data_IF_455845479206
#
_entry.id   IF_455845479206
#
_cell.length_a   1.000
_cell.length_b   1.000
_cell.length_c   1.000
_cell.angle_alpha   90.00
_cell.angle_beta   90.00
_cell.angle_gamma   90.00
#
_symmetry.space_group_name_H-M   'P 1'
#
loop_
_entity.id
_entity.type
_entity.pdbx_description
1 polymer ?
#
# COMPACT_ATOMS: atom_id res chain seq x y z
N UNK A 1 14.56 9.62 14.25
CA UNK A 1 13.70 8.81 14.74
C UNK A 1 12.96 8.60 13.38
N UNK A 2 12.39 7.75 12.58
CA UNK A 2 11.60 7.57 11.90
C UNK A 2 10.39 8.23 11.87
N UNK A 3 9.27 8.60 11.38
CA UNK A 3 8.43 9.99 11.75
C UNK A 3 6.79 8.71 10.89
N UNK A 4 6.80 7.74 11.52
CA UNK A 4 4.95 7.23 11.12
C UNK A 4 3.85 8.14 10.73
N UNK A 5 3.26 8.59 9.89
CA UNK A 5 2.32 9.41 9.37
C UNK A 5 1.15 8.62 8.75
N UNK A 6 0.22 8.34 9.87
CA UNK A 6 -1.36 7.21 9.61
C UNK A 6 -2.10 7.73 7.86
N UNK A 7 -1.49 7.06 7.05
CA UNK A 7 -2.93 7.38 6.08
C UNK A 7 -4.00 7.11 6.19
N UNK A 8 -4.66 5.88 6.85
CA UNK A 8 -5.70 5.28 7.05
C UNK A 8 -5.87 3.74 7.49
N UNK A 9 -7.03 3.06 7.69
CA UNK A 9 -7.36 2.38 8.10
C UNK A 9 -8.32 1.65 6.86
N UNK A 10 -8.26 0.46 6.78
CA UNK A 10 -9.60 -0.64 6.37
C UNK A 10 -9.13 -1.79 5.61
N UNK A 11 -9.70 -2.62 4.64
CA UNK A 11 -8.97 -3.69 3.97
C UNK A 11 -8.75 -2.66 2.65
N UNK A 12 -7.16 -3.09 2.67
CA UNK A 12 -6.27 -2.66 1.76
C UNK A 12 -6.57 -3.79 0.12
N UNK A 13 -6.76 -3.31 -0.74
CA UNK A 13 -6.45 -3.42 -2.31
C UNK A 13 -6.06 -2.60 -3.11
N UNK A 14 -5.87 -3.22 -4.36
CA UNK A 14 -5.26 -2.31 -5.51
C UNK A 14 -5.97 -2.58 -6.72
N UNK A 15 -5.95 -1.34 -7.37
CA UNK A 15 -6.44 -1.25 -8.87
C UNK A 15 -6.05 -2.38 -9.98
N UNK A 16 -6.98 -3.09 -10.54
CA UNK A 16 -6.82 -3.79 -11.53
C UNK A 16 -5.68 -3.42 -12.64
N UNK A 17 -5.96 -2.15 -13.08
CA UNK A 17 -4.78 -1.06 -13.78
C UNK A 17 -3.23 -1.63 -13.75
N UNK A 18 -3.15 -1.71 -12.08
CA UNK A 18 -1.62 -1.72 -11.68
C UNK A 18 -1.20 -2.99 -12.23
N UNK A 19 -1.84 -4.21 -12.23
CA UNK A 19 -1.14 -5.54 -12.97
C UNK A 19 -1.62 -5.41 -14.19
N UNK A 20 -2.48 -4.76 -14.77
CA UNK A 20 -2.71 -5.12 -16.33
C UNK A 20 -1.00 -3.52 -16.98
N UNK A 21 -0.95 -2.82 -16.05
CA UNK A 21 0.27 -1.69 -16.54
C UNK A 21 1.34 -2.10 -15.91
N UNK A 22 1.28 -3.33 -15.30
CA UNK A 22 3.04 -3.71 -14.12
C UNK A 22 3.32 -2.58 -13.40
N UNK A 23 2.54 -1.87 -13.00
CA UNK A 23 3.37 -0.82 -12.55
C UNK A 23 3.25 -0.70 -10.69
N UNK A 24 2.15 -1.34 -10.62
CA UNK A 24 1.91 -1.52 -9.02
C UNK A 24 2.47 -0.41 -8.10
N UNK A 25 2.13 0.66 -8.34
CA UNK A 25 2.64 1.62 -7.74
C UNK A 25 1.12 2.63 -6.71
N UNK A 26 -0.12 1.91 -6.70
CA UNK A 26 -0.90 2.66 -5.90
C UNK A 26 -1.53 1.06 -5.14
N UNK A 27 -2.06 2.05 -4.08
CA UNK A 27 -2.84 1.21 -2.77
C UNK A 27 -4.30 2.12 -2.25
N UNK A 28 -5.32 1.44 -2.44
CA UNK A 28 -6.73 1.91 -1.84
C UNK A 28 -7.62 1.11 -0.39
N UNK A 29 -8.04 1.30 -0.16
CA UNK A 29 -9.26 1.27 0.81
C UNK A 29 -9.87 0.64 0.04
N UNK A 30 -10.76 -0.64 0.00
CA UNK A 30 -12.06 -1.16 -0.41
C UNK A 30 -13.38 -1.08 0.20
N UNK A 31 -14.15 0.21 0.35
CA UNK A 31 -15.27 0.47 0.93
C UNK A 31 -16.20 -1.06 1.08
N UNK A 32 -16.41 -1.78 0.00
CA UNK A 32 -17.19 -2.81 0.28
C UNK A 32 -17.02 -3.94 1.14
N UNK A 33 -15.29 -3.93 1.58
CA UNK A 33 -15.11 -4.64 3.10
C UNK A 33 -15.32 -4.29 4.45
N UNK A 34 -15.81 -2.90 4.38
CA UNK A 34 -15.84 -2.99 5.62
C UNK A 34 -15.62 -0.95 5.72
N UNK A 35 -15.89 0.03 7.26
CA UNK A 35 -15.40 1.35 7.26
C UNK A 35 -14.14 1.15 6.94
N UNK A 36 -13.67 3.11 6.88
CA UNK A 36 -12.67 3.13 5.87
C UNK A 36 -12.46 4.50 6.77
N UNK A 37 -11.53 4.80 7.78
CA UNK A 37 -11.05 5.67 8.09
C UNK A 37 -9.34 6.40 7.10
N UNK A 38 -9.70 7.40 7.01
CA UNK A 38 -8.36 8.58 6.11
C UNK A 38 -7.51 8.91 8.01
N UNK A 39 -6.46 9.42 7.27
CA UNK A 39 -5.93 9.88 8.30
C UNK A 39 -6.19 11.07 7.95
N UNK A 40 -6.12 12.21 9.57
CA UNK A 40 -6.56 13.17 9.38
C UNK A 40 -5.53 14.47 8.62
N UNK A 41 -4.34 14.30 8.75
CA UNK A 41 -3.55 14.98 8.13
C UNK A 41 -2.17 13.82 7.14
N UNK A 42 -2.75 14.17 5.79
CA UNK A 42 -1.89 13.56 4.77
C UNK A 42 -0.53 13.71 4.86
N UNK A 43 0.70 13.38 4.50
CA UNK A 43 2.01 14.21 4.09
C UNK A 43 1.90 14.66 2.89
N UNK A 44 2.87 15.39 2.61
CA UNK A 44 2.85 16.01 1.30
C UNK A 44 2.98 15.33 -0.11
N UNK A 45 2.95 15.30 -1.10
CA UNK A 45 3.59 14.48 -1.93
C UNK A 45 4.94 15.20 -2.26
N UNK A 46 5.27 14.14 -2.67
CA UNK A 46 7.01 14.41 -2.86
C UNK A 46 8.09 14.10 -1.81
N UNK A 47 7.64 13.89 -0.63
CA UNK A 47 7.93 13.17 0.65
C UNK A 47 8.53 12.09 0.25
N UNK A 48 9.90 11.96 0.78
CA UNK A 48 10.42 10.57 0.70
C UNK A 48 10.35 9.72 2.01
N UNK A 49 9.45 8.26 2.09
CA UNK A 49 9.66 7.28 2.42
C UNK A 49 8.72 5.75 2.01
N UNK A 50 8.73 5.34 3.33
CA UNK A 50 8.66 3.69 3.28
C UNK A 50 6.74 3.75 3.37
N UNK A 51 5.77 3.32 2.17
CA UNK A 51 4.44 2.92 2.55
C UNK A 51 4.78 1.38 3.48
N UNK A 52 4.00 1.20 4.69
CA UNK A 52 3.89 0.21 5.34
C UNK A 52 2.68 -0.09 5.38
N UNK A 53 2.14 -1.57 5.79
CA UNK A 53 1.03 -1.72 5.91
C UNK A 53 1.00 -2.90 7.54
N UNK A 54 0.35 -2.17 8.40
CA UNK A 54 0.04 -3.09 9.67
C UNK A 54 -1.27 -4.12 9.48
N UNK A 55 -1.14 -5.50 9.88
CA UNK A 55 -1.83 -6.01 9.84
C UNK A 55 -2.57 -6.22 11.09
N UNK A 56 -4.17 -5.53 11.16
CA UNK A 56 -5.01 -5.30 12.45
C UNK A 56 -5.73 -6.92 12.34
N UNK A 57 -6.84 -7.39 10.82
CA UNK A 57 -6.95 -8.47 11.00
C UNK A 57 -6.94 -9.19 9.95
N UNK A 58 -6.95 -10.27 9.90
CA UNK A 58 -6.46 -11.32 8.68
C UNK A 58 -8.31 -11.94 8.17
N UNK A 59 -7.93 -11.94 6.88
CA UNK A 59 -9.34 -11.99 5.93
C UNK A 59 -9.00 -13.52 5.44
N UNK A 60 -9.72 -14.10 4.70
CA UNK A 60 -9.96 -15.28 3.55
C UNK A 60 -9.42 -14.38 2.17
N UNK A 61 -8.46 -14.18 2.01
CA UNK A 61 -7.41 -13.46 0.40
C UNK A 61 -8.71 -14.94 -0.52
N UNK A 62 -9.59 -14.02 -1.38
CA UNK A 62 -10.07 -15.06 -2.67
C UNK A 62 -9.45 -14.75 -4.14
N UNK A 63 -8.19 -14.11 -3.65
CA UNK A 63 -7.18 -14.19 -5.04
C UNK A 63 -6.49 -15.03 -4.99
N UNK A 64 -6.50 -15.88 -5.88
CA UNK A 64 -5.72 -16.55 -7.06
C UNK A 64 -4.39 -16.15 -7.25
N UNK A 65 -3.24 -16.07 -6.82
CA UNK A 65 -2.15 -16.10 -7.23
C UNK A 65 -1.41 -15.75 -8.15
N UNK A 66 -0.62 -14.57 -8.27
CA UNK A 66 -0.21 -14.07 -9.62
C UNK A 66 0.75 -15.22 -10.01
N UNK A 67 0.91 -16.26 -10.82
CA UNK A 67 1.76 -17.40 -11.71
C UNK A 67 2.49 -16.41 -12.16
N UNK A 68 2.95 -15.80 -13.10
CA UNK A 68 3.64 -14.74 -13.63
C UNK A 68 4.47 -14.39 -12.98
N UNK A 69 4.40 -14.09 -11.55
CA UNK A 69 5.19 -13.28 -10.56
C UNK A 69 6.13 -13.72 -9.50
N UNK A 70 5.40 -15.56 -9.42
CA UNK A 70 5.59 -16.44 -7.94
C UNK A 70 4.78 -15.73 -7.06
N UNK A 71 4.08 -15.06 -7.20
CA UNK A 71 3.21 -14.07 -5.91
C UNK A 71 1.75 -14.79 -5.54
N UNK A 72 2.06 -15.49 -4.38
CA UNK A 72 0.88 -16.28 -3.73
C UNK A 72 0.23 -15.78 -2.52
N UNK A 73 -0.67 -15.25 -2.89
CA UNK A 73 -1.59 -15.31 -1.52
C UNK A 73 -0.79 -15.45 0.09
N UNK A 74 -0.62 -15.32 0.92
CA UNK A 74 0.29 -15.87 2.03
C UNK A 74 -0.81 -15.44 2.91
N UNK A 75 -1.45 -16.31 4.14
CA UNK A 75 -2.29 -15.36 5.62
C UNK A 75 -0.69 -14.60 5.92
N UNK A 76 -1.27 -12.57 6.45
CA UNK A 76 0.02 -12.52 7.42
C UNK A 76 -0.76 -12.65 8.65
N UNK A 77 0.48 -12.58 9.81
CA UNK A 77 -0.20 -12.31 10.70
C UNK A 77 -0.55 -10.79 11.23
N UNK A 78 -1.26 -10.96 12.66
CA UNK A 78 -2.05 -10.02 13.19
C UNK A 78 -0.94 -9.02 13.60
N UNK A 79 -0.63 -7.59 13.79
CA UNK A 79 0.55 -7.21 14.19
C UNK A 79 1.84 -7.03 13.10
N UNK A 80 1.46 -7.96 11.87
CA UNK A 80 3.01 -7.49 11.22
C UNK A 80 3.02 -6.81 10.34
N UNK A 81 4.05 -6.19 10.68
CA UNK A 81 4.56 -4.54 9.63
C UNK A 81 4.77 -5.10 8.35
N UNK A 82 4.53 -4.82 7.23
CA UNK A 82 4.68 -5.30 5.69
C UNK A 82 5.25 -4.04 5.07
N UNK A 83 5.98 -3.78 4.44
CA UNK A 83 7.05 -2.85 3.97
C UNK A 83 6.05 -2.83 2.43
N UNK A 84 5.65 -1.96 2.05
CA UNK A 84 4.96 -2.21 0.66
C UNK A 84 5.96 -1.53 -0.58
N UNK A 85 6.64 -0.53 -0.33
CA UNK A 85 7.65 -0.35 -1.37
C UNK A 85 8.33 1.47 -0.65
N UNK A 86 9.38 1.77 -1.37
CA UNK A 86 10.06 3.17 -0.87
C UNK A 86 10.16 4.03 -2.26
N UNK A 87 9.89 5.40 -1.78
CA UNK A 87 10.16 6.12 -3.02
C UNK A 87 9.35 7.60 -2.07
N UNK A 88 9.19 8.04 -3.36
CA UNK A 88 8.28 9.47 -3.79
C UNK A 88 6.93 9.17 -3.09
N UNK A 89 6.71 9.43 -2.11
CA UNK A 89 4.61 9.59 -2.19
C UNK A 89 4.54 10.35 -2.47
N UNK A 90 3.31 10.12 -3.01
CA UNK A 90 1.93 10.47 -3.68
C UNK A 90 0.64 9.86 -3.29
N UNK A 91 -0.35 10.80 -3.23
CA UNK A 91 -1.87 10.36 -3.32
C UNK A 91 -2.41 11.15 -4.17
N UNK A 92 -3.67 10.04 -4.59
CA UNK A 92 -4.45 10.51 -5.97
C UNK A 92 -6.23 10.22 -5.31
N UNK A 93 -6.58 10.98 -6.60
CA UNK A 93 -8.29 10.91 -6.11
C UNK A 93 -8.03 9.92 -7.98
N UNK A 94 -9.24 8.99 -7.53
CA UNK A 94 -9.54 8.46 -9.09
C UNK A 94 -11.10 9.22 -9.12
N UNK A 95 -11.70 8.87 -10.56
CA UNK A 95 -13.04 9.87 -10.64
C UNK A 95 -13.70 9.42 -9.77
N UNK A 96 -14.11 7.88 -9.00
CA UNK A 96 -14.71 7.97 -8.11
C UNK A 96 -14.67 8.62 -6.49
N UNK A 97 -13.63 9.14 -6.41
CA UNK A 97 -13.08 10.52 -5.03
C UNK A 97 -12.49 8.86 -3.89
N UNK A 98 -12.05 8.30 -4.92
CA UNK A 98 -11.53 6.82 -4.02
C UNK A 98 -9.71 7.40 -3.99
N UNK A 99 -9.52 7.59 -2.62
CA UNK A 99 -8.00 7.85 -2.27
C UNK A 99 -7.48 6.99 -2.96
N UNK A 100 -6.19 7.07 -3.40
CA UNK A 100 -4.97 5.71 -3.44
C UNK A 100 -3.97 6.69 -2.98
N UNK A 101 -2.85 6.13 -2.42
CA UNK A 101 -1.18 6.27 -1.89
C UNK A 101 -0.59 5.15 -2.63
N UNK A 102 0.33 6.23 -2.86
CA UNK A 102 1.55 5.17 -3.62
C UNK A 102 3.21 6.00 -3.29
N UNK A 103 4.02 5.50 -4.04
CA UNK A 103 5.32 5.47 -3.81
C UNK A 103 6.10 5.46 -5.29
N UNK A 104 6.51 6.85 -5.84
CA UNK A 104 7.12 6.39 -6.84
C UNK A 104 8.78 5.94 -6.64
N UNK A 105 9.38 5.32 -7.46
CA UNK A 105 10.63 4.42 -7.08
C UNK A 105 11.97 5.65 -7.66
N UNK A 106 12.93 5.87 -6.17
CA UNK A 106 13.87 6.51 -6.40
C UNK A 106 14.57 6.30 -7.71
N UNK A 107 14.98 5.15 -8.49
CA UNK A 107 15.69 4.56 -9.25
C UNK A 107 15.42 4.56 -10.55
N UNK A 108 14.40 4.99 -11.26
CA UNK A 108 13.80 5.61 -12.36
C UNK A 108 13.16 4.38 -12.69
N UNK A 109 12.57 3.52 -12.50
CA UNK A 109 11.60 1.96 -12.58
C UNK A 109 10.68 2.71 -13.26
N UNK A 110 9.89 2.25 -14.15
CA UNK A 110 8.33 2.37 -14.95
C UNK A 110 7.59 1.53 -14.44
N UNK A 111 8.29 0.33 -13.73
CA UNK A 111 6.72 -1.00 -13.64
C UNK A 111 7.88 -1.54 -12.27
N UNK A 112 7.06 -2.37 -11.37
CA UNK A 112 6.86 -2.78 -9.98
C UNK A 112 7.26 -1.89 -9.06
N UNK A 113 6.61 -0.65 -8.85
CA UNK A 113 6.99 0.57 -7.68
C UNK A 113 6.99 -0.11 -6.22
N UNK A 114 6.15 -1.38 -6.36
CA UNK A 114 5.95 -1.64 -4.76
C UNK A 114 6.26 -3.17 -4.97
N UNK A 115 6.70 -3.58 -3.81
CA UNK A 115 6.91 -5.29 -3.61
C UNK A 115 5.58 -5.78 -4.40
N UNK A 116 5.33 -6.64 -5.30
CA UNK A 116 4.39 -7.40 -5.36
C UNK A 116 4.05 -8.61 -4.13
N UNK A 117 5.08 -9.15 -4.12
CA UNK A 117 4.41 -10.26 -2.88
C UNK A 117 4.36 -9.55 -1.80
N UNK A 118 4.52 -8.16 -1.45
CA UNK A 118 4.18 -7.53 -0.11
C UNK A 118 2.57 -6.95 -0.65
N UNK A 119 2.54 -6.81 -1.62
CA UNK A 119 0.67 -6.84 -1.74
C UNK A 119 0.29 -7.48 -1.65
N UNK A 120 0.23 -9.03 -2.73
CA UNK A 120 -0.35 -10.08 -2.28
C UNK A 120 -0.57 -10.96 -0.94
N UNK A 121 0.66 -10.24 -0.26
CA UNK A 121 0.30 -10.55 1.00
C UNK A 121 -1.04 -9.84 1.76
N UNK A 122 -1.13 -8.46 1.60
CA UNK A 122 -1.66 -7.67 2.53
C UNK A 122 -3.06 -7.16 1.39
N UNK A 123 -3.29 -8.03 0.47
CA UNK A 123 -4.40 -7.57 0.15
C UNK A 123 -5.73 -8.53 0.37
N UNK A 124 -6.81 -7.99 0.14
CA UNK A 124 -8.15 -8.29 1.19
C UNK A 124 -7.58 -8.09 2.78
N UNK A 125 -6.61 -7.59 3.23
CA UNK A 125 -6.27 -7.95 5.09
C UNK A 125 -6.95 -6.17 5.18
N UNK A 126 -7.66 -6.31 6.70
CA UNK A 126 -7.72 -4.95 7.05
C UNK A 126 -6.59 -4.44 8.12
N UNK A 127 -5.93 -3.26 7.43
CA UNK A 127 -4.53 -2.92 7.71
C UNK A 127 -4.64 -1.73 8.46
N UNK A 128 -3.75 -1.19 9.21
CA UNK A 128 -3.33 0.30 9.17
C UNK A 128 -2.27 0.81 8.40
N UNK A 129 -2.56 1.99 7.35
CA UNK A 129 -1.32 2.01 6.43
C UNK A 129 -0.67 3.12 7.23
N UNK A 130 0.71 3.30 7.14
CA UNK A 130 1.61 4.44 7.47
C UNK A 130 2.24 5.19 5.90
N UNK A 131 2.54 5.90 6.06
CA UNK A 131 3.94 6.33 5.66
C UNK A 131 5.16 6.56 6.41
N UNK A 132 6.00 5.54 6.34
CA UNK A 132 7.46 5.84 7.27
C UNK A 132 8.39 6.39 6.90
N UNK A 133 8.43 7.76 7.11
CA UNK A 133 9.41 9.01 6.82
C UNK A 133 10.50 8.60 7.15
N UNK A 134 11.96 8.95 6.33
CA UNK A 134 12.77 9.20 6.61
C UNK A 134 13.37 10.58 7.09
N UNK A 135 13.48 10.77 7.95
CA UNK A 135 14.44 11.97 8.53
C UNK A 135 15.67 11.69 7.68
N UNK A 136 15.83 13.21 7.05
CA UNK A 136 17.24 13.58 6.57
C UNK A 136 17.59 13.69 7.59
N UNK A 137 19.20 12.86 8.37
CA UNK A 137 20.05 13.51 9.00
C UNK A 137 20.70 14.82 8.35
N UNK A 138 20.51 15.65 8.56
CA UNK A 138 21.37 17.03 8.25
C UNK A 138 22.69 16.75 8.52
#
# INVERSE_FOLDING_TARGET
>A
MDTKILLGRGALTWSRYEKETERYGTVHFDRRRGPIAIGGVLPADGVIGTLVAEVTATRKSKHLADLSRKAWSSTPTVGQLIPLGRGRFFSSLDKSKRRSFGVEPLDGRHTLWMDVHALFKVHDQDVILYLDVESSKE
#
